data_IF_756539470957
#
_entry.id   IF_756539470957
#
_cell.length_a   1.000
_cell.length_b   1.000
_cell.length_c   1.000
_cell.angle_alpha   90.00
_cell.angle_beta   90.00
_cell.angle_gamma   90.00
#
_symmetry.space_group_name_H-M   'P 1'
#
loop_
_entity.id
_entity.type
_entity.pdbx_description
1 polymer ?
#
# COMPACT_ATOMS: atom_id res chain seq x y z
N UNK A 1 -6.59 20.89 -37.59
CA UNK A 1 -5.85 22.25 -37.50
C UNK A 1 -5.88 22.60 -35.83
N UNK A 2 -5.11 21.73 -34.88
CA UNK A 2 -4.53 22.29 -33.77
C UNK A 2 -3.40 21.67 -33.20
N UNK A 3 -2.68 22.21 -33.40
CA UNK A 3 -0.81 22.28 -32.89
C UNK A 3 -0.63 23.53 -32.47
N UNK A 4 -0.83 23.41 -30.38
CA UNK A 4 0.32 24.96 -29.85
C UNK A 4 1.29 24.54 -30.65
N UNK A 5 1.79 24.93 -31.37
CA UNK A 5 3.47 25.25 -31.73
C UNK A 5 3.64 25.84 -30.36
N UNK A 6 5.70 25.84 -31.27
CA UNK A 6 6.29 27.27 -30.10
C UNK A 6 5.92 28.64 -29.94
N UNK A 7 5.76 28.77 -31.23
CA UNK A 7 5.17 30.53 -31.57
C UNK A 7 3.93 30.60 -30.32
N UNK A 8 2.92 29.70 -30.57
CA UNK A 8 1.77 30.23 -29.38
C UNK A 8 2.03 30.12 -28.45
N UNK A 9 2.60 29.18 -28.19
CA UNK A 9 3.28 29.27 -26.33
C UNK A 9 4.22 30.54 -26.44
N UNK A 10 4.74 31.18 -27.21
CA UNK A 10 5.71 32.47 -26.70
C UNK A 10 4.58 33.33 -26.33
N UNK A 11 3.61 33.78 -27.36
CA UNK A 11 2.20 34.97 -27.50
C UNK A 11 2.01 34.47 -25.84
N UNK A 12 1.12 33.21 -25.83
CA UNK A 12 0.95 33.30 -24.46
C UNK A 12 1.55 33.90 -23.25
N UNK A 13 2.80 33.21 -23.23
CA UNK A 13 3.91 33.84 -22.43
C UNK A 13 3.50 35.38 -22.22
N UNK A 14 4.10 36.01 -23.25
CA UNK A 14 3.89 37.18 -22.95
C UNK A 14 2.62 37.87 -22.34
N UNK A 15 1.59 37.40 -22.90
CA UNK A 15 0.59 37.89 -22.45
C UNK A 15 0.38 37.58 -20.68
N UNK A 16 0.46 36.59 -20.46
CA UNK A 16 0.79 36.19 -18.77
C UNK A 16 2.25 36.80 -18.33
N UNK A 17 2.95 37.20 -19.07
CA UNK A 17 3.51 37.95 -18.22
C UNK A 17 3.24 39.49 -17.87
N UNK A 18 2.53 40.23 -18.85
CA UNK A 18 1.93 41.21 -18.96
C UNK A 18 0.58 41.52 -17.74
N UNK A 19 -0.22 40.37 -17.92
CA UNK A 19 -1.20 40.48 -16.88
C UNK A 19 -0.69 40.24 -15.21
N UNK A 20 -0.12 38.92 -15.05
CA UNK A 20 1.04 38.56 -14.23
C UNK A 20 1.68 39.63 -13.54
N UNK A 21 2.99 39.94 -14.61
CA UNK A 21 3.95 40.71 -14.49
C UNK A 21 5.02 39.36 -14.64
N UNK A 22 6.26 40.21 -15.05
CA UNK A 22 7.26 39.35 -15.09
C UNK A 22 7.77 38.73 -13.86
N UNK A 23 8.01 39.63 -12.80
CA UNK A 23 8.22 40.22 -11.66
C UNK A 23 7.62 38.52 -10.48
N UNK A 24 6.60 38.88 -10.80
CA UNK A 24 5.60 37.85 -10.46
C UNK A 24 5.67 36.34 -10.18
N UNK A 25 5.71 35.97 -11.49
CA UNK A 25 5.60 34.86 -12.03
C UNK A 25 6.99 33.92 -11.60
N UNK A 26 7.88 34.26 -11.16
CA UNK A 26 9.17 33.81 -10.39
C UNK A 26 8.08 33.29 -9.04
N UNK A 27 7.68 33.57 -8.65
CA UNK A 27 7.25 33.94 -7.46
C UNK A 27 5.77 32.75 -6.99
N UNK A 28 5.31 33.02 -7.75
CA UNK A 28 3.91 32.05 -7.88
C UNK A 28 4.36 30.51 -8.47
N UNK A 29 5.87 30.67 -9.60
CA UNK A 29 6.45 29.04 -9.67
C UNK A 29 6.84 28.93 -7.91
N UNK A 30 7.59 29.64 -7.48
CA UNK A 30 8.40 29.12 -6.15
C UNK A 30 7.16 28.85 -5.13
N UNK A 31 6.10 29.02 -5.30
CA UNK A 31 5.06 28.68 -4.43
C UNK A 31 3.98 27.50 -4.56
N UNK A 32 4.18 27.42 -6.02
CA UNK A 32 3.46 26.29 -6.73
C UNK A 32 4.25 25.14 -6.49
N UNK A 33 5.27 25.41 -6.17
CA UNK A 33 6.62 24.51 -6.49
C UNK A 33 6.78 23.68 -4.95
N UNK A 34 6.88 24.76 -3.82
CA UNK A 34 7.00 24.36 -2.29
C UNK A 34 5.51 23.30 -2.37
N UNK A 35 4.86 23.66 -2.64
CA UNK A 35 3.18 22.95 -2.64
C UNK A 35 3.01 22.17 -3.20
N UNK A 36 3.78 21.92 -4.18
CA UNK A 36 3.98 20.32 -4.89
C UNK A 36 4.91 19.79 -4.25
N UNK A 37 6.33 20.41 -4.27
CA UNK A 37 7.20 19.26 -3.18
C UNK A 37 6.17 18.70 -1.90
N UNK A 38 5.13 19.53 -1.35
CA UNK A 38 4.98 19.19 0.08
C UNK A 38 3.79 17.98 -0.48
N UNK A 39 2.95 17.97 -1.06
CA UNK A 39 2.02 17.28 -1.21
C UNK A 39 2.72 16.07 -1.92
N UNK A 40 3.90 16.04 -3.05
CA UNK A 40 4.90 14.96 -3.36
C UNK A 40 5.31 13.45 -1.98
N UNK A 41 5.52 14.92 -1.30
CA UNK A 41 6.43 14.45 0.24
C UNK A 41 5.00 13.46 0.94
N UNK A 42 4.30 13.59 0.86
CA UNK A 42 2.71 13.56 2.04
C UNK A 42 2.36 12.43 1.16
N UNK A 43 2.10 12.37 0.04
CA UNK A 43 1.78 10.83 -1.19
C UNK A 43 3.37 10.07 -1.19
N UNK A 44 4.26 10.13 -0.39
CA UNK A 44 5.37 9.29 -0.48
C UNK A 44 5.62 9.20 1.01
N UNK A 45 5.18 9.59 2.17
CA UNK A 45 5.25 9.04 3.03
C UNK A 45 4.12 8.36 3.30
N UNK A 46 2.61 8.36 2.99
CA UNK A 46 1.78 7.81 2.29
C UNK A 46 2.04 6.71 2.55
N UNK A 47 2.44 6.40 1.04
CA UNK A 47 2.83 4.71 0.13
C UNK A 47 3.69 4.47 1.18
N UNK A 48 4.75 4.93 1.70
CA UNK A 48 5.88 4.08 2.64
C UNK A 48 5.48 3.44 3.98
N UNK A 49 3.68 4.11 4.11
CA UNK A 49 3.80 3.68 5.59
C UNK A 49 2.70 2.35 5.14
N UNK A 50 1.86 2.70 3.47
CA UNK A 50 0.99 1.63 3.29
C UNK A 50 1.78 0.35 3.01
N UNK A 51 3.05 0.44 2.35
CA UNK A 51 3.76 -0.66 1.97
C UNK A 51 5.11 -1.77 3.53
N UNK A 52 4.64 -0.60 4.22
CA UNK A 52 5.18 -1.02 5.08
C UNK A 52 4.12 -1.92 6.10
N UNK A 53 2.78 -1.44 6.07
CA UNK A 53 2.05 -2.40 6.82
C UNK A 53 1.50 -3.60 5.80
N UNK A 54 1.53 -3.48 4.79
CA UNK A 54 0.97 -4.90 3.80
C UNK A 54 2.37 -5.28 4.29
N UNK A 55 3.68 -5.30 4.25
CA UNK A 55 4.85 -5.86 4.63
C UNK A 55 4.42 -6.73 5.89
N UNK A 56 4.13 -6.33 7.11
CA UNK A 56 3.84 -6.49 7.80
C UNK A 56 2.91 -7.70 8.16
N UNK A 57 1.27 -7.27 7.62
CA UNK A 57 0.55 -8.39 7.23
C UNK A 57 1.25 -9.12 6.44
N UNK A 58 1.74 -9.61 5.91
CA UNK A 58 2.63 -10.84 4.78
C UNK A 58 3.40 -11.27 5.46
N UNK A 59 4.22 -10.54 6.31
CA UNK A 59 5.14 -11.49 7.25
C UNK A 59 3.80 -12.04 8.48
N UNK A 60 3.37 -11.47 8.90
CA UNK A 60 2.14 -12.19 10.00
C UNK A 60 1.27 -13.02 9.22
N UNK A 61 0.80 -13.41 7.72
CA UNK A 61 0.68 -14.33 7.00
C UNK A 61 1.74 -15.80 7.21
N UNK A 62 2.85 -15.16 7.04
CA UNK A 62 3.95 -16.41 7.08
C UNK A 62 4.07 -17.07 8.27
N UNK A 63 4.09 -16.03 9.28
CA UNK A 63 4.21 -16.66 10.60
C UNK A 63 2.85 -17.92 11.05
N UNK A 64 1.83 -16.91 11.19
CA UNK A 64 0.73 -17.64 11.16
C UNK A 64 0.53 -19.06 10.24
N UNK A 65 1.20 -19.06 8.82
CA UNK A 65 0.37 -20.25 8.12
C UNK A 65 1.78 -21.16 8.67
N UNK A 66 2.93 -20.63 8.93
CA UNK A 66 3.92 -21.77 8.85
C UNK A 66 3.62 -22.50 10.30
N UNK A 67 2.94 -21.60 11.50
CA UNK A 67 2.51 -22.24 12.80
C UNK A 67 1.27 -22.95 12.50
N UNK A 68 0.26 -22.76 11.92
CA UNK A 68 -1.10 -23.19 11.84
C UNK A 68 -0.34 -24.55 10.87
N UNK A 69 0.54 -24.47 9.72
CA UNK A 69 1.02 -25.92 9.25
C UNK A 69 1.64 -27.00 10.29
N UNK A 70 2.24 -26.60 11.42
CA UNK A 70 2.50 -27.58 12.53
C UNK A 70 1.76 -27.77 13.20
N UNK A 71 1.18 -26.95 13.03
CA UNK A 71 -0.35 -27.26 14.26
C UNK A 71 -1.26 -28.46 13.36
N UNK A 72 -1.21 -28.20 12.48
CA UNK A 72 -2.07 -29.20 11.42
C UNK A 72 -1.64 -30.75 10.92
N UNK A 73 0.01 -30.84 11.30
CA UNK A 73 1.18 -31.93 10.88
C UNK A 73 0.95 -32.51 12.68
N UNK A 74 0.85 -31.92 13.51
CA UNK A 74 1.20 -32.73 14.66
C UNK A 74 -0.09 -33.75 14.98
N UNK A 75 -0.97 -34.32 14.26
CA UNK A 75 -1.89 -35.28 14.87
C UNK A 75 -2.66 -36.15 13.97
N UNK A 76 -2.09 -37.28 13.41
CA UNK A 76 -2.63 -38.38 12.60
C UNK A 76 -2.42 -39.37 13.87
N UNK A 77 -1.93 -39.34 14.93
CA UNK A 77 -1.89 -40.44 15.67
C UNK A 77 -3.18 -39.88 17.33
N UNK A 78 -3.70 -39.23 16.86
CA UNK A 78 -4.83 -37.87 18.19
C UNK A 78 -6.27 -38.97 17.57
N UNK A 79 -6.18 -38.92 16.61
CA UNK A 79 -7.19 -39.21 15.91
C UNK A 79 -7.22 -40.61 16.38
N UNK A 80 -5.92 -41.59 16.61
CA UNK A 80 -6.10 -43.30 16.44
C UNK A 80 -6.19 -42.90 18.39
N UNK A 81 -5.58 -41.86 19.16
CA UNK A 81 -5.98 -42.46 20.44
C UNK A 81 -7.19 -42.11 20.73
N UNK A 82 -7.90 -41.02 20.33
CA UNK A 82 -9.41 -40.69 20.05
C UNK A 82 -10.34 -41.95 20.54
N UNK A 83 -10.24 -42.57 19.10
CA UNK A 83 -10.77 -44.00 18.46
C UNK A 83 -10.56 -44.57 19.56
N UNK A 84 -9.25 -45.20 19.75
CA UNK A 84 -9.21 -45.97 20.94
C UNK A 84 -10.10 -45.21 21.91
N UNK A 85 -9.85 -44.43 22.75
CA UNK A 85 -10.66 -44.23 24.11
C UNK A 85 -12.40 -44.07 23.96
N UNK A 86 -12.95 -43.85 22.57
CA UNK A 86 -14.22 -43.79 22.17
C UNK A 86 -14.55 -45.11 22.15
N UNK A 87 -14.10 -46.23 21.80
CA UNK A 87 -14.19 -48.03 21.38
C UNK A 87 -14.10 -48.22 22.59
N UNK A 88 -13.24 -47.88 23.45
CA UNK A 88 -13.42 -48.32 25.12
C UNK A 88 -14.47 -47.71 26.13
N UNK A 89 -14.74 -46.54 25.77
CA UNK A 89 -16.21 -46.61 26.53
C UNK A 89 -17.53 -47.17 25.81
N UNK A 90 -17.84 -47.19 24.58
CA UNK A 90 -18.94 -47.75 23.91
C UNK A 90 -18.98 -49.91 24.33
N UNK A 91 -18.10 -50.28 24.82
CA UNK A 91 -17.92 -51.23 25.56
C UNK A 91 -18.14 -51.66 26.57
N UNK A 92 -18.40 -51.08 27.56
CA UNK A 92 -18.31 -50.98 28.80
C UNK A 92 -20.07 -50.64 29.47
N UNK A 93 -21.22 -50.67 28.16
CA UNK A 93 -22.58 -50.82 28.48
C UNK A 93 -22.97 -52.51 27.78
N UNK A 94 -22.60 -53.32 28.40
CA UNK A 94 -23.40 -54.62 28.93
C UNK A 94 -23.10 -55.56 29.89
#
# INVERSE_FOLDING_TARGET
MFGIGLQELIVILVVALIVLGPERLPEVAKTLGKFYKELKSAIDDVRLSFITDLKSVREVKHDVNTEISKLESADPDFEKEFEREIKKMKNQDY
#
